data_IF_406526129563
#
_entry.id   IF_406526129563
#
_cell.length_a   1.000
_cell.length_b   1.000
_cell.length_c   1.000
_cell.angle_alpha   90.00
_cell.angle_beta   90.00
_cell.angle_gamma   90.00
#
_symmetry.space_group_name_H-M   'P 1'
#
loop_
_entity.id
_entity.type
_entity.pdbx_description
1 polymer ?
#
# COMPACT_ATOMS: atom_id res chain seq x y z
N UNK A 1 4.13 -12.60 -8.44
CA UNK A 1 2.69 -12.02 -8.87
C UNK A 1 3.03 -11.80 -6.72
N UNK A 2 2.96 -10.91 -6.24
CA UNK A 2 3.85 -10.33 -5.01
C UNK A 2 3.62 -9.26 -4.23
N UNK A 3 3.38 -9.44 -2.96
CA UNK A 3 3.13 -7.80 -2.44
C UNK A 3 4.39 -7.08 -1.68
N UNK A 4 4.59 -6.26 -1.28
CA UNK A 4 5.13 -5.28 -0.53
C UNK A 4 4.43 -4.61 0.27
N UNK A 5 4.67 -4.18 1.69
CA UNK A 5 4.56 -2.86 2.39
C UNK A 5 5.36 -2.91 3.51
N UNK A 6 5.80 -1.75 4.15
CA UNK A 6 6.36 -0.94 4.90
C UNK A 6 6.34 -0.83 6.18
N UNK A 7 6.86 -0.42 7.14
CA UNK A 7 6.72 -0.04 8.43
C UNK A 7 8.12 0.17 9.43
N UNK A 8 7.79 0.83 10.36
CA UNK A 8 8.91 1.21 10.78
C UNK A 8 8.50 1.20 12.55
N UNK A 9 9.56 0.79 13.74
CA UNK A 9 8.95 0.49 15.00
C UNK A 9 8.09 1.16 15.74
N UNK A 10 7.60 2.13 15.36
CA UNK A 10 6.61 3.13 15.80
C UNK A 10 5.11 2.78 15.20
N UNK A 11 4.85 1.69 14.72
CA UNK A 11 3.58 1.29 13.96
C UNK A 11 4.38 -0.41 13.53
N UNK A 12 5.10 -1.06 14.61
CA UNK A 12 5.34 -2.37 14.49
C UNK A 12 4.08 -3.40 14.68
N UNK A 13 3.70 -3.02 15.77
CA UNK A 13 2.43 -3.45 16.14
C UNK A 13 1.11 -3.54 15.02
N UNK A 14 0.69 -1.95 14.02
CA UNK A 14 -0.20 -2.25 13.16
C UNK A 14 0.61 -3.35 12.30
N UNK A 15 1.59 -3.36 11.77
CA UNK A 15 2.29 -4.14 11.07
C UNK A 15 1.70 -5.98 11.48
N UNK A 16 2.23 -6.24 12.42
CA UNK A 16 1.86 -7.88 12.92
C UNK A 16 0.46 -7.75 12.92
N UNK A 17 -0.52 -6.89 12.84
CA UNK A 17 -1.89 -7.24 13.01
C UNK A 17 -2.00 -7.15 11.23
N UNK A 18 -1.26 -6.39 10.52
CA UNK A 18 -1.63 -6.42 9.26
C UNK A 18 -1.32 -7.47 8.50
N UNK A 19 0.03 -8.40 9.14
CA UNK A 19 0.38 -9.84 8.83
C UNK A 19 -0.41 -10.39 9.12
N UNK A 20 -1.26 -10.57 10.03
CA UNK A 20 -2.15 -11.64 10.51
C UNK A 20 -3.50 -11.93 9.50
N UNK A 21 -3.84 -10.87 8.95
CA UNK A 21 -5.27 -10.07 8.36
C UNK A 21 -4.28 -10.87 6.93
N UNK A 22 -3.28 -10.77 6.56
CA UNK A 22 -2.86 -11.10 5.12
C UNK A 22 -2.42 -12.55 4.53
N UNK A 23 -1.95 -12.97 5.91
CA UNK A 23 -1.95 -14.25 6.20
C UNK A 23 -3.11 -15.36 6.17
N UNK A 24 -4.23 -14.69 6.64
CA UNK A 24 -5.15 -15.67 6.64
C UNK A 24 -5.93 -15.55 5.15
N UNK A 25 -5.89 -14.82 4.32
CA UNK A 25 -6.28 -14.54 2.72
C UNK A 25 -5.32 -14.57 1.46
N UNK A 26 -4.22 -14.52 2.03
CA UNK A 26 -3.16 -14.44 0.78
C UNK A 26 -2.06 -15.68 1.05
N UNK A 27 -2.15 -15.76 0.14
CA UNK A 27 -0.78 -17.26 0.08
C UNK A 27 0.81 -16.34 -0.61
N UNK A 28 0.52 -15.87 -1.73
CA UNK A 28 1.53 -14.48 -2.38
C UNK A 28 2.62 -14.57 -1.21
N UNK A 29 3.68 -14.56 -1.56
CA UNK A 29 4.85 -13.69 -1.14
C UNK A 29 4.62 -12.56 -1.07
N UNK A 30 4.85 -12.05 1.24
CA UNK A 30 5.39 -10.56 1.12
C UNK A 30 6.07 -10.09 1.11
N UNK A 31 6.92 -9.21 0.70
CA UNK A 31 8.13 -8.27 0.71
C UNK A 31 7.42 -7.47 1.67
N UNK A 32 8.35 -7.17 3.09
CA UNK A 32 8.70 -5.74 3.76
C UNK A 32 9.61 -5.06 4.03
N UNK A 33 8.99 -4.18 3.80
CA UNK A 33 10.60 -2.48 3.75
C UNK A 33 10.55 -2.11 4.95
N UNK A 34 11.44 -2.95 5.71
CA UNK A 34 12.09 -2.26 6.74
C UNK A 34 13.14 -0.99 7.09
N UNK A 35 11.87 -0.20 7.61
CA UNK A 35 12.27 1.38 8.29
C UNK A 35 12.70 1.25 9.21
N UNK A 36 13.31 0.70 9.80
CA UNK A 36 13.94 0.32 11.56
C UNK A 36 13.01 -0.52 12.39
N UNK A 37 12.52 -1.00 12.09
CA UNK A 37 11.39 -2.19 13.20
C UNK A 37 12.92 -3.22 13.97
N UNK A 38 11.87 -3.28 15.11
CA UNK A 38 12.99 -4.37 16.39
C UNK A 38 12.84 -5.40 16.12
N UNK A 39 12.21 -6.07 15.65
CA UNK A 39 11.78 -7.67 15.01
C UNK A 39 12.21 -8.14 13.72
N UNK A 40 12.64 -9.46 13.32
CA UNK A 40 13.29 -9.97 12.26
C UNK A 40 11.65 -10.50 11.64
N UNK A 41 11.64 -10.09 10.01
CA UNK A 41 10.45 -10.31 9.15
C UNK A 41 10.77 -11.39 8.32
N UNK A 42 10.48 -12.26 7.80
CA UNK A 42 10.13 -12.79 6.48
C UNK A 42 10.34 -11.89 5.54
N UNK A 43 11.63 -12.18 4.18
CA UNK A 43 11.64 -11.30 3.13
C UNK A 43 11.30 -9.86 3.35
N UNK A 44 12.50 -9.71 4.59
CA UNK A 44 12.49 -7.80 4.96
C UNK A 44 13.58 -7.28 3.78
N UNK A 45 13.67 -6.11 3.85
CA UNK A 45 14.39 -5.44 2.89
C UNK A 45 14.68 -3.97 3.76
N UNK A 46 15.88 -3.90 4.37
CA UNK A 46 16.07 -3.04 5.40
C UNK A 46 16.82 -1.72 4.42
N UNK A 47 15.86 -0.57 5.41
CA UNK A 47 16.12 0.51 4.50
C UNK A 47 15.89 1.37 5.82
N UNK A 48 17.58 2.74 5.83
CA UNK A 48 17.24 3.81 6.71
C UNK A 48 16.81 4.96 5.89
N UNK A 49 15.59 5.30 5.92
CA UNK A 49 14.90 6.40 6.07
C UNK A 49 15.22 8.06 6.64
N UNK A 50 15.74 8.89 5.69
CA UNK A 50 16.09 10.19 6.02
C UNK A 50 14.76 10.96 6.14
N UNK A 51 13.66 10.90 5.47
CA UNK A 51 12.89 11.29 4.99
C UNK A 51 11.37 10.15 6.17
N UNK A 52 10.42 11.08 5.96
CA UNK A 52 9.18 10.03 5.98
C UNK A 52 8.63 8.67 5.15
N UNK A 53 8.68 7.53 5.97
CA UNK A 53 8.62 6.38 5.13
C UNK A 53 8.08 6.03 3.82
N UNK A 54 6.87 6.95 3.81
CA UNK A 54 5.43 6.56 2.61
C UNK A 54 6.63 7.24 1.21
N UNK A 55 7.27 8.14 1.76
CA UNK A 55 8.23 8.51 0.40
C UNK A 55 8.83 7.62 -0.31
N UNK A 56 9.72 6.40 0.12
CA UNK A 56 10.45 5.23 -0.36
C UNK A 56 9.46 3.98 -1.05
N UNK A 57 7.85 4.30 -0.76
CA UNK A 57 7.53 2.92 -1.76
C UNK A 57 7.64 2.81 -2.92
N UNK A 58 8.09 3.31 -3.96
CA UNK A 58 8.22 3.20 -5.05
C UNK A 58 9.43 2.40 -5.10
N UNK A 59 10.45 3.47 -4.25
CA UNK A 59 11.45 2.74 -4.30
C UNK A 59 11.58 1.20 -3.65
N UNK A 60 11.08 0.79 -2.46
CA UNK A 60 10.96 -0.33 -2.21
C UNK A 60 9.81 -1.41 -3.08
N UNK A 61 9.60 -0.83 -4.22
CA UNK A 61 9.04 -1.61 -5.04
C UNK A 61 9.97 -2.41 -5.86
N UNK A 62 10.43 -1.51 -6.42
CA UNK A 62 11.82 -1.75 -7.32
C UNK A 62 12.85 -2.16 -6.55
N UNK A 63 13.19 -2.18 -5.45
CA UNK A 63 14.10 -3.52 -5.18
C UNK A 63 13.91 -4.46 -4.54
N UNK A 64 12.28 -5.18 -4.92
CA UNK A 64 12.05 -6.21 -4.97
C UNK A 64 12.41 -7.35 -6.14
N UNK A 65 12.77 -6.72 -7.58
CA UNK A 65 13.22 -7.22 -8.37
C UNK A 65 11.83 -7.66 -9.45
N UNK A 66 10.86 -7.71 -9.11
CA UNK A 66 9.34 -8.22 -9.54
C UNK A 66 9.34 -7.21 -10.25
N UNK A 67 8.52 -8.31 -11.59
CA UNK A 67 8.24 -7.48 -12.78
C UNK A 67 6.32 -7.17 -12.35
N UNK A 68 6.02 -7.50 -11.58
CA UNK A 68 4.55 -7.19 -11.17
C UNK A 68 4.65 -7.33 -9.70
N UNK A 69 3.76 -6.13 -8.86
CA UNK A 69 4.34 -5.50 -7.30
C UNK A 69 2.99 -5.25 -7.50
N UNK A 70 2.77 -5.82 -6.03
CA UNK A 70 1.64 -4.50 -5.75
C UNK A 70 2.21 -3.80 -4.00
N UNK A 71 2.12 -2.66 -4.13
CA UNK A 71 2.13 -2.07 -2.65
C UNK A 71 0.99 -1.86 -2.11
N UNK A 72 0.90 -2.60 -0.68
CA UNK A 72 -0.13 -2.46 0.38
C UNK A 72 -0.19 -1.41 1.67
N UNK A 73 -0.88 -0.65 1.94
CA UNK A 73 -0.34 -0.14 3.06
C UNK A 73 -0.55 -0.95 4.51
N UNK A 74 0.95 -0.83 5.45
CA UNK A 74 0.60 -1.75 6.72
C UNK A 74 -0.79 -1.39 7.49
N UNK A 75 -1.77 -0.70 7.38
CA UNK A 75 -3.29 -0.12 8.39
C UNK A 75 -4.00 -0.36 6.81
N UNK A 76 -3.79 -1.20 5.95
CA UNK A 76 -5.26 -1.90 5.27
C UNK A 76 -5.34 -2.93 6.05
N UNK A 77 -6.47 -3.24 6.18
CA UNK A 77 -7.16 -4.53 6.30
C UNK A 77 -7.66 -5.58 5.28
N UNK A 78 -7.21 -6.92 5.46
CA UNK A 78 -7.45 -7.67 4.38
C UNK A 78 -8.92 -8.61 4.18
N UNK A 79 -10.17 -8.57 3.99
CA UNK A 79 -11.00 -9.33 4.29
C UNK A 79 -11.55 -10.42 3.85
N UNK A 80 -11.03 -10.53 2.60
CA UNK A 80 -10.84 -11.48 1.58
C UNK A 80 -9.59 -11.68 0.84
N UNK A 81 -9.67 -13.17 0.18
CA UNK A 81 -8.38 -12.84 -1.15
C UNK A 81 -8.79 -11.74 -2.24
N UNK A 82 -7.48 -10.80 -2.46
CA UNK A 82 -7.43 -9.81 -3.59
C UNK A 82 -6.51 -10.05 -4.42
N UNK A 83 -6.14 -11.34 -4.58
CA UNK A 83 -5.29 -11.77 -5.49
C UNK A 83 -5.36 -11.71 -7.11
N UNK A 84 -6.82 -11.78 -7.57
CA UNK A 84 -6.82 -11.01 -8.32
C UNK A 84 -6.87 -9.63 -8.97
N UNK A 85 -6.39 -9.23 -8.15
CA UNK A 85 -5.83 -7.40 -8.97
C UNK A 85 -4.63 -7.61 -9.49
N UNK A 86 -4.22 -8.61 -9.79
CA UNK A 86 -2.75 -9.02 -10.77
C UNK A 86 -3.61 -9.34 -12.02
N UNK A 87 -4.20 -10.04 -12.11
CA UNK A 87 -4.99 -10.38 -13.49
C UNK A 87 -5.69 -9.28 -14.01
N UNK A 88 -6.52 -8.40 -13.29
CA UNK A 88 -6.82 -7.16 -13.57
C UNK A 88 -6.35 -6.23 -13.94
N UNK A 89 -5.07 -6.43 -13.30
CA UNK A 89 -4.22 -4.73 -13.82
C UNK A 89 -3.14 -5.39 -15.14
N UNK A 90 -3.40 -6.53 -15.97
CA UNK A 90 -2.74 -7.03 -16.95
C UNK A 90 -3.33 -6.41 -18.53
N UNK A 91 -2.17 -5.62 -18.74
CA UNK A 91 -1.96 -4.84 -19.59
C UNK A 91 -2.18 -3.63 -19.36
N UNK A 92 -2.44 -2.82 -18.33
CA UNK A 92 -1.85 -1.95 -17.83
C UNK A 92 -0.56 -1.42 -17.26
N UNK A 93 -0.02 -0.38 -17.28
CA UNK A 93 1.33 0.01 -16.61
C UNK A 93 0.88 -0.21 -14.66
N UNK A 94 -0.27 0.42 -14.50
CA UNK A 94 -0.75 0.19 -13.14
C UNK A 94 -1.62 0.17 -12.43
N UNK A 95 -2.49 -0.18 -11.77
CA UNK A 95 -3.81 -0.49 -10.81
C UNK A 95 -3.92 0.21 -9.64
N UNK A 96 -4.87 1.03 -9.65
CA UNK A 96 -4.71 1.87 -8.38
C UNK A 96 -6.73 1.82 -8.06
N UNK A 97 -6.87 2.37 -6.64
CA UNK A 97 -8.46 2.99 -6.33
C UNK A 97 -8.25 4.81 -6.24
N UNK A 98 -9.51 5.14 -6.61
CA UNK A 98 -10.04 6.40 -6.40
C UNK A 98 -9.75 6.90 -4.91
N UNK A 99 -9.32 8.24 -4.84
CA UNK A 99 -9.20 8.44 -3.33
C UNK A 99 -10.79 9.10 -3.51
N UNK A 100 -11.52 8.83 -3.41
CA UNK A 100 -13.27 9.02 -3.75
C UNK A 100 -13.78 9.76 -2.18
N UNK A 101 -13.14 9.88 -0.72
CA UNK A 101 -13.36 10.23 0.32
C UNK A 101 -13.18 11.81 0.41
N UNK A 102 -12.23 12.30 -0.19
CA UNK A 102 -11.36 13.39 -0.11
C UNK A 102 -11.05 14.44 -1.75
N UNK A 103 -10.96 13.84 -2.41
CA UNK A 103 -10.49 14.54 -3.42
C UNK A 103 -10.62 13.71 -4.88
N UNK A 104 -11.93 14.69 -5.66
CA UNK A 104 -12.05 14.82 -6.80
C UNK A 104 -11.69 14.22 -8.06
N UNK A 105 -11.49 12.79 -8.17
CA UNK A 105 -10.32 12.24 -9.30
C UNK A 105 -8.88 12.26 -9.45
N UNK A 106 -8.68 12.29 -7.71
CA UNK A 106 -7.31 11.85 -7.32
C UNK A 106 -7.64 10.04 -7.11
N UNK A 107 -5.82 9.30 -7.38
CA UNK A 107 -6.16 8.11 -7.06
C UNK A 107 -5.35 8.08 -5.71
N UNK A 108 -5.84 6.99 -4.96
CA UNK A 108 -5.21 6.66 -3.67
C UNK A 108 -3.68 5.75 -3.10
N UNK A 109 -2.61 5.91 -3.21
CA UNK A 109 -1.69 5.65 -2.87
C UNK A 109 -1.58 4.48 -1.74
N UNK A 110 -2.45 4.02 -0.85
CA UNK A 110 -2.45 2.99 -0.17
C UNK A 110 -2.66 1.54 -0.49
N UNK A 111 -2.96 1.11 -2.07
CA UNK A 111 -3.17 -0.03 -2.87
C UNK A 111 -2.35 0.38 -4.18
N UNK A 112 -1.26 -0.04 -4.97
CA UNK A 112 -0.88 0.21 -5.98
C UNK A 112 -0.37 -1.08 -6.76
N UNK A 113 -1.25 -1.44 -7.84
CA UNK A 113 0.11 -2.31 -8.72
C UNK A 113 0.28 -1.91 -9.61
N UNK A 114 1.86 -2.33 -9.63
CA UNK A 114 2.54 -1.87 -10.45
C UNK A 114 3.29 -2.78 -11.28
N UNK A 115 3.06 -2.89 -12.69
CA UNK A 115 3.50 -3.50 -14.00
C UNK A 115 4.33 -3.11 -14.91
N UNK A 116 4.92 -1.84 -14.65
CA UNK A 116 5.81 -0.84 -15.24
C UNK A 116 7.04 -0.43 -14.58
N UNK A 117 8.39 -0.83 -14.45
CA UNK A 117 8.93 -0.18 -13.99
C UNK A 117 9.61 1.16 -13.92
N UNK A 118 9.31 1.71 -15.03
CA UNK A 118 9.26 3.45 -15.58
C UNK A 118 8.50 3.98 -14.70
N UNK A 119 7.31 3.60 -14.66
CA UNK A 119 6.50 4.50 -13.42
C UNK A 119 7.27 4.57 -12.10
N UNK A 120 7.51 3.01 -11.62
CA UNK A 120 8.24 3.02 -10.48
C UNK A 120 9.62 3.98 -10.38
N UNK A 121 10.14 3.95 -11.11
CA UNK A 121 11.32 5.13 -11.50
C UNK A 121 10.89 6.06 -11.52
N UNK A 122 10.16 7.00 -12.15
CA UNK A 122 9.60 8.38 -12.33
C UNK A 122 8.61 8.63 -10.92
N UNK A 123 8.10 8.01 -10.43
CA UNK A 123 7.20 7.97 -9.04
C UNK A 123 8.50 8.27 -7.62
N UNK A 124 9.02 7.21 -8.05
CA UNK A 124 10.15 7.54 -6.85
C UNK A 124 10.95 8.72 -7.13
N UNK A 125 11.50 8.98 -8.48
CA UNK A 125 12.42 10.29 -8.70
C UNK A 125 11.13 11.83 -7.98
N UNK A 126 9.42 11.34 -8.38
CA UNK A 126 9.19 13.05 -7.54
C UNK A 126 9.24 12.93 -6.49
N UNK A 127 9.06 11.60 -5.52
CA UNK A 127 9.45 11.35 -4.13
C UNK A 127 9.98 11.93 -3.73
N UNK A 128 11.52 12.09 -4.35
CA UNK A 128 12.97 12.12 -4.08
C UNK A 128 13.22 13.56 -3.80
N UNK A 129 12.56 14.40 -4.32
CA UNK A 129 12.34 15.64 -4.68
C UNK A 129 11.66 16.46 -3.06
N UNK A 130 11.45 15.40 -2.14
CA UNK A 130 10.48 15.90 -1.02
C UNK A 130 10.10 16.81 -0.88
N UNK A 131 9.09 17.24 -1.77
CA UNK A 131 8.51 18.70 -1.89
C UNK A 131 7.20 18.60 -0.64
N UNK A 132 6.78 19.63 -0.44
CA UNK A 132 5.56 19.51 0.56
C UNK A 132 4.47 18.54 0.61
N UNK A 133 4.41 17.79 -0.47
CA UNK A 133 3.39 16.60 -1.37
C UNK A 133 3.95 15.24 -0.81
N UNK A 134 2.92 14.64 -0.32
CA UNK A 134 2.57 12.69 -0.01
C UNK A 134 3.14 12.35 -1.42
N UNK A 135 3.48 10.81 -0.73
CA UNK A 135 3.79 9.98 -2.14
C UNK A 135 2.47 10.21 -2.81
N UNK A 136 1.22 10.04 -2.58
CA UNK A 136 0.31 10.01 -3.26
C UNK A 136 -0.04 11.40 -4.18
N UNK A 137 0.62 12.63 -3.74
CA UNK A 137 0.52 13.39 -4.60
C UNK A 137 1.68 13.05 -6.08
N UNK A 138 2.77 12.59 -5.84
CA UNK A 138 3.63 12.42 -6.27
C UNK A 138 3.32 11.24 -7.50
N UNK A 139 2.36 10.38 -6.98
CA UNK A 139 1.99 9.62 -8.01
C UNK A 139 0.74 9.94 -8.94
N UNK A 140 0.11 11.00 -8.68
CA UNK A 140 -0.90 11.19 -9.24
C UNK A 140 -0.62 12.71 -10.09
N UNK A 141 0.42 13.15 -10.01
CA UNK A 141 1.21 14.22 -11.17
C UNK A 141 2.01 13.47 -11.77
N UNK A 142 1.96 12.11 -11.76
CA UNK A 142 2.90 11.42 -13.21
C UNK A 142 1.90 10.39 -14.06
N UNK A 143 0.59 10.28 -13.11
CA UNK A 143 -0.06 9.20 -13.36
C UNK A 143 -0.54 9.35 -14.80
N UNK A 144 -0.82 10.23 -15.21
CA UNK A 144 -1.58 10.78 -17.21
C UNK A 144 -0.70 10.45 -18.04
N UNK A 145 0.53 10.13 -17.82
CA UNK A 145 1.53 9.69 -18.72
C UNK A 145 1.40 8.02 -18.95
N UNK A 146 0.46 7.35 -18.10
CA UNK A 146 0.73 6.01 -17.97
C UNK A 146 -0.83 5.12 -18.32
N UNK A 147 -0.63 3.88 -19.02
CA UNK A 147 -2.00 2.82 -18.33
C UNK A 147 -2.67 3.00 -17.25
N UNK A 148 -3.37 3.74 -16.65
CA UNK A 148 -3.92 3.35 -15.52
C UNK A 148 -4.91 2.43 -15.12
N UNK A 149 -5.39 1.51 -14.56
CA UNK A 149 -6.82 0.83 -14.34
C UNK A 149 -7.01 1.62 -13.32
N UNK A 150 -8.20 2.02 -13.08
CA UNK A 150 -8.54 1.79 -12.19
C UNK A 150 -9.75 0.88 -11.42
N UNK A 151 -8.81 0.88 -10.16
CA UNK A 151 -9.90 -0.64 -9.71
C UNK A 151 -11.46 -0.48 -9.16
N UNK A 152 -12.00 -1.21 -8.71
CA UNK A 152 -13.40 -0.66 -8.09
C UNK A 152 -12.60 -0.40 -6.47
N UNK A 153 -13.29 -0.08 -6.00
CA UNK A 153 -13.41 0.90 -4.93
C UNK A 153 -13.25 -0.59 -3.51
N UNK A 154 -13.84 -1.43 -3.66
CA UNK A 154 -13.68 -2.70 -2.62
C UNK A 154 -12.64 -3.30 -2.51
N UNK A 155 -11.21 -2.66 -3.50
CA UNK A 155 -10.18 -3.01 -3.34
C UNK A 155 -9.44 -2.33 -2.35
N UNK A 156 -10.38 -0.83 -2.15
CA UNK A 156 -9.00 -0.27 -1.36
C UNK A 156 -10.36 1.21 -0.53
N UNK A 157 -10.80 0.32 0.72
CA UNK A 157 -12.65 0.94 1.09
C UNK A 157 -11.57 2.07 2.02
N UNK A 158 -12.00 2.64 2.23
CA UNK A 158 -11.98 4.08 3.14
C UNK A 158 -12.84 4.15 4.49
N UNK A 159 -11.96 4.23 5.83
CA UNK A 159 -12.94 3.66 6.94
C UNK A 159 -13.80 4.58 6.95
N UNK A 160 -13.95 6.19 6.51
CA UNK A 160 -14.83 6.65 6.58
C UNK A 160 -16.17 6.74 5.47
N UNK A 161 -15.96 5.89 5.27
CA UNK A 161 -16.73 5.12 3.95
C UNK A 161 -18.34 4.96 4.24
N UNK A 162 -19.18 4.98 3.76
CA UNK A 162 -20.76 3.93 4.10
C UNK A 162 -20.25 2.37 4.35
N UNK A 163 -20.94 1.73 5.10
CA UNK A 163 -20.38 0.20 4.80
C UNK A 163 -21.46 -0.33 3.40
N UNK A 164 -20.44 -1.31 2.65
CA UNK A 164 -20.60 -1.97 2.04
C UNK A 164 -20.42 -3.72 2.11
N UNK A 165 -20.86 -4.29 1.49
CA UNK A 165 -21.41 -6.18 1.93
C UNK A 165 -20.24 -6.29 1.03
N UNK A 166 -19.66 -6.25 -0.10
CA UNK A 166 -18.88 -6.79 -0.80
C UNK A 166 -17.22 -6.06 -0.54
N UNK A 167 -16.80 -4.91 0.25
CA UNK A 167 -15.32 -5.41 1.17
C UNK A 167 -14.78 -6.16 0.91
N UNK A 168 -13.77 -5.86 0.07
CA UNK A 168 -13.00 -6.58 0.16
C UNK A 168 -11.52 -6.49 0.64
N UNK A 169 -11.00 -5.09 0.99
CA UNK A 169 -10.22 -4.46 2.14
C UNK A 169 -11.16 -3.10 2.66
N UNK A 170 -10.37 -3.17 4.10
CA UNK A 170 -10.64 -1.58 4.76
C UNK A 170 -9.22 -1.05 4.70
N UNK A 171 -8.96 0.51 4.45
CA UNK A 171 -7.98 1.38 4.78
C UNK A 171 -8.15 1.77 5.75
N UNK A 172 -7.61 1.51 7.12
CA UNK A 172 -7.89 2.72 8.31
C UNK A 172 -6.71 4.03 8.36
N UNK A 173 -6.86 4.80 7.35
CA UNK A 173 -6.31 5.91 7.14
C UNK A 173 -6.32 6.68 8.45
N UNK A 174 -5.26 7.36 8.83
CA UNK A 174 -4.50 8.50 9.69
C UNK A 174 -4.60 7.79 10.77
N UNK A 175 -4.51 8.85 11.64
CA UNK A 175 -4.28 8.85 13.32
C UNK A 175 -5.52 7.93 13.73
N UNK A 176 -6.25 8.49 13.79
CA UNK A 176 -7.82 7.82 14.09
C UNK A 176 -8.07 6.23 13.39
N UNK A 177 -7.94 6.12 12.26
CA UNK A 177 -7.58 4.48 11.44
C UNK A 177 -6.59 3.63 12.97
N UNK A 178 -5.44 4.52 12.56
CA UNK A 178 -4.01 3.83 13.86
C UNK A 178 -5.03 3.50 15.41
N UNK A 179 -5.21 4.59 15.59
CA UNK A 179 -6.16 4.19 17.14
C UNK A 179 -7.45 2.84 16.94
N UNK A 180 -8.19 2.81 16.30
CA UNK A 180 -8.97 1.42 15.92
C UNK A 180 -8.59 0.67 15.74
N UNK A 181 -7.16 0.05 14.90
CA UNK A 181 -6.71 -0.73 14.93
C UNK A 181 -5.67 -1.22 16.23
N UNK A 182 -5.59 -0.75 16.82
CA UNK A 182 -4.26 -0.47 18.57
C UNK A 182 -5.86 -1.29 19.41
N UNK A 183 -6.80 -0.67 19.27
CA UNK A 183 -7.84 -0.90 20.00
C UNK A 183 -8.24 -2.74 19.67
N UNK A 184 -8.67 -2.71 18.12
CA UNK A 184 -9.06 -4.07 18.00
C UNK A 184 -7.69 -5.27 18.02
N UNK A 185 -6.12 -4.66 18.47
CA UNK A 185 -5.18 -5.94 18.67
C UNK A 185 -5.31 -5.72 20.21
N UNK A 186 -5.81 -4.97 20.97
CA UNK A 186 -5.68 -5.24 22.66
C UNK A 186 -7.07 -5.92 22.99
N UNK A 187 -7.84 -6.15 22.21
CA UNK A 187 -9.79 -7.03 22.41
C UNK A 187 -9.33 -7.99 21.64
N UNK A 188 -8.38 -8.63 21.02
CA UNK A 188 -7.64 -10.39 20.39
C UNK A 188 -6.89 -10.58 21.24
N UNK A 189 -6.14 -9.98 22.02
CA UNK A 189 -4.81 -10.26 22.79
C UNK A 189 -5.17 -10.84 24.41
#
# INVERSE_FOLDING_TARGET
MNFITGSDKDHEDILQWFIRSYNKHLTNKLYIADFGLKNNYPNCIPYKPFMKAWYYKPRMMLETLEKQICWIDSDIEILTDISDIFELSQGYDIAVTEDWCNRNNHFASGLVVCNNQDFLQEWKLECEKFSTYGDQECLNKIAHKYKVLTLPREYQWLRLAETNTNIKTIHWTGKDGKAIIRKKIREYS
#
